data_IF_661374887042
#
_entry.id   IF_661374887042
#
_cell.length_a   1.000
_cell.length_b   1.000
_cell.length_c   1.000
_cell.angle_alpha   90.00
_cell.angle_beta   90.00
_cell.angle_gamma   90.00
#
_symmetry.space_group_name_H-M   'P 1'
#
loop_
_entity.id
_entity.type
_entity.pdbx_description
1 polymer ?
#
# COMPACT_ATOMS: atom_id res chain seq x y z
N UNK A 1 -15.23 3.63 -4.68
CA UNK A 1 -15.49 2.73 -3.49
C UNK A 1 -15.11 4.06 -2.46
N UNK A 2 -15.37 3.82 -1.33
CA UNK A 2 -15.14 4.87 -0.38
C UNK A 2 -13.90 4.07 0.06
N UNK A 3 -12.43 5.41 0.15
CA UNK A 3 -11.57 4.92 1.16
C UNK A 3 -12.13 4.24 3.06
N UNK A 4 -11.61 3.05 2.91
CA UNK A 4 -11.46 3.26 4.54
C UNK A 4 -10.85 3.72 5.45
N UNK A 5 -11.74 4.14 6.64
CA UNK A 5 -10.93 5.13 7.40
C UNK A 5 -10.84 4.73 8.63
N UNK A 6 -9.17 5.46 9.37
CA UNK A 6 -8.87 5.35 10.68
C UNK A 6 -9.27 6.44 12.05
N UNK A 7 -9.67 5.54 12.40
CA UNK A 7 -9.93 6.69 14.12
C UNK A 7 -9.13 6.48 14.94
N UNK A 8 -9.06 7.08 15.85
CA UNK A 8 -8.65 7.79 17.34
C UNK A 8 -9.14 8.21 17.92
N UNK A 9 -10.23 7.55 18.91
CA UNK A 9 -11.39 8.79 19.73
C UNK A 9 -11.95 9.08 18.47
N UNK A 10 -12.35 10.42 18.40
CA UNK A 10 -12.90 11.53 17.13
C UNK A 10 -12.80 11.88 16.16
N UNK A 11 -11.18 11.46 16.21
CA UNK A 11 -10.08 12.37 15.23
C UNK A 11 -10.15 10.85 14.01
N UNK A 12 -10.31 11.16 13.04
CA UNK A 12 -9.94 10.58 11.53
C UNK A 12 -8.42 10.76 11.80
N UNK A 13 -7.18 9.82 11.54
CA UNK A 13 -5.85 10.14 11.65
C UNK A 13 -5.35 9.11 10.63
N UNK A 14 -6.13 8.62 9.45
CA UNK A 14 -5.44 8.16 8.32
C UNK A 14 -6.61 7.64 7.28
N UNK A 15 -6.75 7.79 6.00
CA UNK A 15 -7.37 7.25 4.71
C UNK A 15 -6.55 6.07 4.28
N UNK A 16 -7.48 4.74 3.96
CA UNK A 16 -6.84 3.99 3.79
C UNK A 16 -7.28 3.87 2.24
N UNK A 17 -6.43 3.81 0.79
CA UNK A 17 -7.07 3.81 -0.33
C UNK A 17 -6.72 2.17 -0.82
N UNK A 18 -7.62 1.43 -1.35
CA UNK A 18 -7.53 0.02 -1.38
C UNK A 18 -7.85 -0.59 -2.75
N UNK A 19 -8.03 0.11 -3.15
CA UNK A 19 -8.37 0.75 -5.22
C UNK A 19 -7.55 1.66 -6.13
N UNK A 20 -6.06 2.21 -6.13
CA UNK A 20 -5.71 3.27 -6.60
C UNK A 20 -6.06 3.50 -7.95
N UNK A 21 -6.58 4.39 -8.52
CA UNK A 21 -6.93 4.53 -10.09
C UNK A 21 -5.73 5.65 -10.68
N UNK A 22 -4.55 4.66 -10.64
CA UNK A 22 -3.39 5.34 -11.12
C UNK A 22 -2.73 4.43 -12.30
N UNK A 23 -1.55 5.26 -13.15
CA UNK A 23 -1.24 4.58 -13.84
C UNK A 23 -0.03 3.24 -13.59
N UNK A 24 -0.57 1.86 -14.24
CA UNK A 24 -0.06 1.05 -13.96
C UNK A 24 1.45 0.66 -13.96
N UNK A 25 2.20 1.63 -14.39
CA UNK A 25 3.56 1.83 -14.47
C UNK A 25 4.09 2.18 -13.23
N UNK A 26 3.08 2.54 -11.85
CA UNK A 26 3.39 3.11 -10.80
C UNK A 26 2.54 1.67 -9.58
N UNK A 27 2.87 0.68 -10.17
CA UNK A 27 2.49 -0.40 -9.58
C UNK A 27 1.41 -0.30 -8.91
N UNK A 28 0.07 -0.13 -8.97
CA UNK A 28 -0.73 -0.14 -8.16
C UNK A 28 -1.05 -0.57 -6.95
N UNK A 29 -1.36 0.06 -6.01
CA UNK A 29 -1.23 -1.15 -5.01
C UNK A 29 -2.23 -0.42 -3.75
N UNK A 30 -2.69 -1.06 -2.64
CA UNK A 30 -3.52 -0.84 -1.15
C UNK A 30 -2.57 0.38 -0.27
N UNK A 31 -2.40 1.67 -0.29
CA UNK A 31 -1.60 2.22 0.57
C UNK A 31 -2.75 3.45 1.46
N UNK A 32 -1.92 4.16 2.89
CA UNK A 32 -2.36 5.00 3.76
C UNK A 32 -1.88 6.16 3.27
N UNK A 33 -2.98 7.01 2.64
CA UNK A 33 -2.59 8.49 2.63
C UNK A 33 -3.85 8.68 2.39
N UNK A 34 -4.14 10.57 3.29
CA UNK A 34 -3.23 11.31 4.15
C UNK A 34 -3.55 10.33 5.42
N UNK A 35 -2.50 10.33 6.12
CA UNK A 35 -2.10 10.17 7.28
C UNK A 35 -2.02 11.51 8.19
N UNK A 36 -2.38 11.66 9.89
CA UNK A 36 -2.85 13.02 10.48
C UNK A 36 -2.08 12.72 11.66
N UNK A 37 -1.59 14.06 12.37
CA UNK A 37 -1.39 13.87 13.62
C UNK A 37 -3.49 14.18 14.06
N UNK A 38 -3.07 14.15 15.58
CA UNK A 38 -4.43 14.07 15.82
C UNK A 38 -5.24 15.91 15.66
N UNK A 39 -4.65 16.76 15.49
CA UNK A 39 -4.64 18.26 15.23
C UNK A 39 -4.84 18.34 13.95
N UNK A 40 -4.91 17.57 12.83
CA UNK A 40 -5.24 17.28 11.29
C UNK A 40 -4.07 17.31 10.47
N UNK A 41 -3.15 17.83 10.99
CA UNK A 41 -1.62 18.30 10.24
C UNK A 41 -1.46 16.95 9.59
N UNK A 42 -1.25 17.05 8.67
CA UNK A 42 -1.07 15.68 7.49
C UNK A 42 0.83 15.32 7.37
N UNK A 43 0.73 14.12 7.59
CA UNK A 43 2.36 13.84 7.67
C UNK A 43 3.04 12.67 6.67
N UNK A 44 1.98 12.66 5.70
CA UNK A 44 2.61 11.43 4.76
C UNK A 44 2.38 12.58 3.25
N UNK A 45 3.23 12.11 2.10
CA UNK A 45 2.89 12.57 0.98
C UNK A 45 2.69 11.03 -0.09
N UNK A 46 1.28 11.61 -1.04
CA UNK A 46 1.21 10.78 -2.41
C UNK A 46 1.83 11.27 -3.96
N UNK A 47 2.37 10.58 -4.27
CA UNK A 47 2.19 10.61 -5.89
C UNK A 47 3.50 12.09 -5.95
N UNK A 48 4.36 12.22 -5.01
CA UNK A 48 5.47 13.34 -5.30
C UNK A 48 5.65 13.25 -6.96
N UNK A 49 6.12 14.76 -7.15
CA UNK A 49 6.50 15.17 -8.37
C UNK A 49 7.76 14.03 -8.96
N UNK A 50 8.77 13.88 -8.19
CA UNK A 50 10.30 13.19 -8.86
C UNK A 50 10.17 12.32 -8.88
N UNK A 51 9.18 11.56 -7.90
CA UNK A 51 9.05 9.99 -7.77
C UNK A 51 7.31 9.53 -7.21
N UNK A 52 7.02 9.22 -8.93
CA UNK A 52 5.30 9.22 -8.50
C UNK A 52 4.98 7.97 -8.06
N UNK A 53 5.62 6.70 -8.26
CA UNK A 53 5.53 5.61 -7.12
C UNK A 53 5.84 5.32 -6.17
N UNK A 54 6.08 6.49 -5.07
CA UNK A 54 5.98 6.99 -3.74
C UNK A 54 4.52 6.80 -3.39
N UNK A 55 3.81 6.23 -2.68
CA UNK A 55 2.90 6.02 -2.13
C UNK A 55 2.50 6.06 -0.62
N UNK A 56 2.16 7.08 0.38
CA UNK A 56 1.63 6.91 1.47
C UNK A 56 2.58 5.70 2.18
N UNK A 57 1.86 5.37 3.52
CA UNK A 57 2.24 4.40 3.67
C UNK A 57 1.83 3.22 3.58
N UNK A 58 2.48 2.05 2.96
CA UNK A 58 2.03 0.79 2.31
C UNK A 58 3.45 -0.66 2.54
N UNK A 59 2.74 -1.46 1.63
CA UNK A 59 3.79 -2.32 1.54
C UNK A 59 4.44 -2.87 0.18
N UNK A 60 5.60 -2.17 -0.50
CA UNK A 60 6.18 -2.34 -2.08
C UNK A 60 7.26 -3.34 -1.99
N UNK A 61 7.19 -3.87 -2.87
CA UNK A 61 8.93 -4.58 -3.29
C UNK A 61 8.84 -4.35 -4.83
N UNK A 62 10.30 -4.11 -4.79
CA UNK A 62 10.80 -3.64 -6.77
C UNK A 62 10.92 -5.18 -7.47
N UNK A 63 11.55 -6.50 -6.23
CA UNK A 63 11.08 -7.72 -7.83
C UNK A 63 10.41 -8.57 -6.71
N UNK A 64 9.26 -9.02 -7.38
CA UNK A 64 8.90 -10.32 -6.90
C UNK A 64 8.46 -11.66 -8.11
N UNK A 65 9.49 -12.41 -7.88
CA UNK A 65 9.80 -13.46 -9.26
C UNK A 65 10.04 -12.76 -10.47
N UNK A 66 10.89 -11.33 -10.57
CA UNK A 66 10.69 -10.87 -11.60
C UNK A 66 9.51 -9.83 -12.29
N UNK A 67 8.96 -9.75 -11.26
CA UNK A 67 7.76 -8.32 -11.41
C UNK A 67 8.10 -7.28 -10.76
N UNK A 68 8.26 -6.07 -11.28
CA UNK A 68 8.54 -4.72 -10.93
C UNK A 68 6.68 -4.17 -9.69
N UNK A 69 6.95 -4.68 -8.03
CA UNK A 69 5.81 -4.34 -7.50
C UNK A 69 5.75 -3.08 -6.94
N UNK A 70 6.48 -2.23 -6.94
CA UNK A 70 7.13 -0.96 -6.58
C UNK A 70 7.10 0.79 -7.42
N UNK A 71 6.64 0.04 -8.82
CA UNK A 71 6.37 1.26 -9.75
C UNK A 71 7.95 1.71 -10.20
N UNK A 72 7.41 2.09 -11.28
CA UNK A 72 8.62 3.31 -12.33
C UNK A 72 9.41 1.91 -12.81
N UNK A 73 11.17 2.67 -12.83
CA UNK A 73 11.88 1.96 -13.77
C UNK A 73 12.54 0.83 -12.66
N UNK A 74 13.05 -0.50 -13.32
CA UNK A 74 13.24 -1.41 -13.40
C UNK A 74 15.12 -1.68 -12.88
N UNK A 75 15.70 -1.74 -11.95
CA UNK A 75 17.26 -1.97 -12.20
C UNK A 75 17.30 -2.86 -12.91
N UNK A 76 18.51 -2.41 -13.74
CA UNK A 76 19.27 -3.88 -14.83
C UNK A 76 20.43 -3.77 -14.48
N UNK A 77 21.28 -4.89 -14.17
CA UNK A 77 22.69 -5.08 -13.85
C UNK A 77 23.47 -4.55 -14.92
N UNK A 78 24.25 -3.39 -14.99
CA UNK A 78 25.18 -2.68 -16.26
C UNK A 78 24.13 -1.61 -17.41
N UNK A 79 23.18 -2.10 -16.85
CA UNK A 79 22.24 -0.84 -18.20
C UNK A 79 21.65 0.12 -16.70
N UNK A 80 21.60 0.34 -15.89
CA UNK A 80 20.81 1.04 -14.08
C UNK A 80 19.82 0.94 -14.54
N UNK A 81 18.59 2.29 -14.30
CA UNK A 81 17.41 2.18 -13.94
C UNK A 81 16.71 2.48 -15.37
N UNK A 82 16.24 1.07 -16.18
CA UNK A 82 15.24 1.35 -17.15
C UNK A 82 14.24 1.53 -16.93
N UNK A 83 13.02 1.45 -18.03
CA UNK A 83 12.00 1.07 -18.27
C UNK A 83 11.61 0.05 -19.16
N UNK A 84 10.70 -0.77 -18.54
CA UNK A 84 10.40 -2.46 -18.95
C UNK A 84 9.00 -2.70 -18.31
N UNK A 85 8.74 -3.67 -19.28
CA UNK A 85 6.79 -4.21 -19.07
C UNK A 85 6.62 -5.04 -18.29
N UNK A 86 7.37 -4.75 -17.06
CA UNK A 86 7.38 -5.39 -16.06
C UNK A 86 6.17 -5.40 -14.60
N UNK A 87 5.71 -4.41 -14.80
CA UNK A 87 4.77 -3.74 -13.22
C UNK A 87 3.63 -5.00 -12.99
N UNK A 88 3.76 -5.30 -12.24
CA UNK A 88 2.40 -6.10 -11.09
C UNK A 88 1.73 -5.24 -10.29
N UNK A 89 0.74 -5.60 -9.93
CA UNK A 89 0.06 -4.55 -9.22
C UNK A 89 -0.15 -5.23 -7.84
N UNK A 90 -0.92 -4.89 -6.79
CA UNK A 90 -1.31 -5.20 -5.40
C UNK A 90 -3.23 -5.27 -5.23
N UNK A 91 -3.86 -6.16 -5.66
CA UNK A 91 -5.11 -6.15 -5.21
C UNK A 91 -5.71 -6.38 -4.34
N UNK A 92 -7.01 -5.52 -3.92
CA UNK A 92 -7.39 -5.71 -2.41
C UNK A 92 -8.76 -7.10 -3.00
N UNK A 93 -8.62 -8.21 -2.11
CA UNK A 93 -9.57 -9.25 -2.53
C UNK A 93 -10.66 -9.43 -1.73
N UNK A 94 -10.70 -9.12 -0.54
CA UNK A 94 -11.95 -8.92 0.58
C UNK A 94 -11.93 -8.65 1.70
N UNK A 95 -12.43 -7.76 2.47
CA UNK A 95 -12.58 -7.74 3.93
C UNK A 95 -12.40 -8.85 4.94
N UNK A 96 -11.76 -9.09 6.15
CA UNK A 96 -12.13 -10.13 6.81
C UNK A 96 -12.63 -9.53 8.23
N UNK A 97 -11.66 -8.13 8.10
CA UNK A 97 -12.68 -7.43 9.58
C UNK A 97 -12.40 -5.97 8.96
N UNK A 98 -13.54 -5.08 9.80
CA UNK A 98 -13.32 -3.55 9.89
C UNK A 98 -14.23 -2.88 10.72
N UNK A 99 -13.23 -2.17 12.02
CA UNK A 99 -13.70 -1.30 13.00
C UNK A 99 -13.20 0.09 12.57
N UNK A 100 -13.70 1.24 13.04
CA UNK A 100 -13.45 2.59 13.10
C UNK A 100 -12.04 2.65 13.20
N UNK A 101 -10.94 1.85 13.97
CA UNK A 101 -9.50 1.81 14.20
C UNK A 101 -8.86 0.89 13.86
N UNK A 102 -9.59 -0.46 12.94
CA UNK A 102 -8.64 -1.09 12.79
C UNK A 102 -8.91 -1.81 11.42
N UNK A 103 -8.07 -2.75 10.68
CA UNK A 103 -8.98 -2.94 9.45
C UNK A 103 -7.95 -4.60 9.16
N UNK A 104 -8.39 -5.78 9.14
CA UNK A 104 -7.81 -6.72 8.45
C UNK A 104 -8.88 -7.28 6.98
N UNK A 105 -7.62 -7.22 5.73
CA UNK A 105 -7.97 -7.63 4.70
C UNK A 105 -7.01 -8.65 3.91
N UNK A 106 -7.96 -9.38 2.91
CA UNK A 106 -6.65 -10.26 2.28
C UNK A 106 -6.32 -9.67 1.13
N UNK A 107 -5.24 -9.61 0.43
CA UNK A 107 -4.70 -8.77 -0.85
C UNK A 107 -3.90 -9.75 -1.77
N UNK A 108 -3.97 -9.88 -3.03
CA UNK A 108 -3.48 -10.95 -4.45
C UNK A 108 -1.92 -10.06 -4.82
N UNK A 109 -1.06 -10.19 -4.76
CA UNK A 109 0.29 -9.30 -5.60
C UNK A 109 0.51 -10.04 -6.79
N UNK A 110 -0.56 -9.68 -7.90
CA UNK A 110 -0.48 -9.92 -9.54
C UNK A 110 0.94 -9.65 -10.00
N UNK A 111 1.41 -10.33 -10.94
CA UNK A 111 2.40 -10.23 -12.28
C UNK A 111 2.28 -9.45 -13.31
N UNK A 112 2.40 -9.13 -14.45
CA UNK A 112 2.20 -8.14 -15.55
C UNK A 112 1.18 -8.71 -16.17
N UNK A 113 1.39 -9.85 -15.99
CA UNK A 113 0.20 -10.89 -16.72
C UNK A 113 -1.09 -11.37 -15.72
N UNK A 114 -1.10 -10.91 -15.15
CA UNK A 114 -2.71 -11.09 -13.66
C UNK A 114 -2.09 -12.69 -12.92
N UNK A 115 -1.26 -13.30 -12.96
CA UNK A 115 -0.94 -14.29 -12.55
C UNK A 115 -0.40 -13.40 -10.85
N UNK A 116 -1.08 -14.42 -9.84
CA UNK A 116 -1.04 -14.67 -8.96
C UNK A 116 0.55 -14.99 -8.31
N UNK A 117 1.37 -14.13 -8.05
CA UNK A 117 2.71 -14.06 -7.22
C UNK A 117 2.84 -14.34 -5.73
N UNK A 118 2.12 -13.62 -4.60
CA UNK A 118 1.83 -13.80 -3.65
C UNK A 118 0.09 -13.29 -2.98
N UNK A 119 0.18 -14.25 -2.05
CA UNK A 119 -1.24 -13.86 -0.95
C UNK A 119 -0.90 -13.15 0.12
N UNK A 120 -1.19 -12.32 0.50
CA UNK A 120 -0.91 -11.14 1.77
C UNK A 120 -2.30 -11.45 2.61
N UNK A 121 -2.18 -11.45 3.99
CA UNK A 121 -2.97 -11.16 4.67
C UNK A 121 -2.25 -9.88 5.48
N UNK A 122 -3.11 -8.62 5.63
CA UNK A 122 -2.78 -7.03 5.77
C UNK A 122 -3.57 -6.66 7.09
N UNK A 123 -3.23 -6.43 8.37
CA UNK A 123 -3.58 -5.75 9.46
C UNK A 123 -3.22 -4.49 9.52
N UNK A 124 -4.13 -3.31 9.40
CA UNK A 124 -3.66 -1.91 10.11
C UNK A 124 -4.52 -1.45 11.15
N UNK A 125 -3.88 -0.92 12.65
CA UNK A 125 -4.36 -0.56 13.42
C UNK A 125 -4.14 0.53 13.90
N UNK A 126 -4.75 1.61 14.42
CA UNK A 126 -4.32 2.79 14.62
C UNK A 126 -4.78 2.87 16.22
N UNK A 127 -4.31 3.21 17.31
CA UNK A 127 -4.42 3.54 18.60
C UNK A 127 -3.91 4.17 19.72
N UNK A 128 -4.54 4.98 20.61
CA UNK A 128 -4.31 5.95 21.14
C UNK A 128 -2.96 5.47 21.85
N UNK A 129 -1.91 6.71 22.10
CA UNK A 129 -0.66 6.76 22.39
C UNK A 129 -0.37 8.01 23.92
N UNK A 130 0.31 7.85 24.85
CA UNK A 130 0.60 8.93 25.61
C UNK A 130 0.43 10.21 25.13
N UNK A 131 1.47 10.07 23.90
CA UNK A 131 1.94 11.49 23.09
C UNK A 131 1.29 11.90 22.13
N UNK A 132 0.65 11.37 21.28
CA UNK A 132 -0.22 10.91 19.96
C UNK A 132 -1.25 9.69 19.81
N UNK A 133 -0.63 8.60 18.70
CA UNK A 133 -1.20 7.81 18.37
C UNK A 133 -0.18 7.16 17.75
N UNK A 134 -0.77 5.78 17.58
CA UNK A 134 0.40 4.57 16.87
C UNK A 134 -0.41 3.97 15.74
N UNK A 135 0.21 3.84 14.60
CA UNK A 135 -0.31 3.22 13.84
C UNK A 135 0.42 1.62 13.83
N UNK A 136 0.26 0.57 13.23
CA UNK A 136 0.73 -0.58 13.83
C UNK A 136 -0.17 -0.99 11.98
N UNK A 137 1.42 -1.48 11.34
CA UNK A 137 0.80 -2.09 10.03
C UNK A 137 2.10 -3.47 10.04
N UNK A 138 0.74 -4.73 9.77
CA UNK A 138 1.45 -6.32 10.12
C UNK A 138 1.00 -7.09 8.94
N UNK A 139 1.64 -7.50 7.87
CA UNK A 139 1.75 -8.68 7.03
C UNK A 139 1.92 -9.62 7.06
N UNK A 140 1.53 -10.86 6.31
CA UNK A 140 1.63 -12.41 6.09
C UNK A 140 1.38 -12.45 4.68
N UNK A 141 2.89 -12.47 4.13
CA UNK A 141 2.90 -13.37 3.05
C UNK A 141 2.98 -14.77 2.93
N UNK A 142 2.78 -15.08 2.00
CA UNK A 142 2.66 -16.61 1.49
C UNK A 142 2.69 -16.78 0.20
N UNK A 143 3.50 -17.50 -0.42
CA UNK A 143 3.56 -18.33 -1.97
C UNK A 143 2.65 -19.31 -2.13
N UNK A 144 1.92 -19.19 -3.09
CA UNK A 144 0.70 -20.02 -3.13
C UNK A 144 1.44 -21.78 -3.80
N UNK A 145 2.16 -21.23 -4.34
CA UNK A 145 3.17 -22.30 -5.11
C UNK A 145 2.69 -22.71 -6.54
#
# INVERSE_FOLDING_TARGET
>A
MTPAVLRVGDSTVAEYVIDPQIDPTLAPRPYLHPIRTRAGTVITDALPADHHWHLGVGLAMPDVAGANLWGGRSYVHGRGYVWLPDHGRVEHIGWRDRTFDAVTHDLAWKGPRGNTLLVERRTVCAEGAANGWRLTVGTHLTNPG
#
